data_IF_850664474333
#
_entry.id   IF_850664474333
#
_cell.length_a   1.000
_cell.length_b   1.000
_cell.length_c   1.000
_cell.angle_alpha   90.00
_cell.angle_beta   90.00
_cell.angle_gamma   90.00
#
_symmetry.space_group_name_H-M   'P 1'
#
loop_
_entity.id
_entity.type
_entity.pdbx_description
1 polymer ?
#
# COMPACT_ATOMS: atom_id res chain seq x y z
N UNK A 1 -47.12 -22.01 54.36
CA UNK A 1 -46.90 -20.70 53.72
C UNK A 1 -45.44 -20.46 53.66
N UNK A 2 -44.75 -20.04 52.14
CA UNK A 2 -43.89 -20.10 51.68
C UNK A 2 -43.66 -19.20 51.11
N UNK A 3 -42.51 -18.00 51.58
CA UNK A 3 -42.23 -16.71 50.90
C UNK A 3 -42.24 -16.55 49.39
N UNK A 4 -42.34 -15.62 48.57
CA UNK A 4 -42.38 -15.54 47.17
C UNK A 4 -41.37 -14.62 46.90
N UNK A 5 -40.12 -14.92 46.07
CA UNK A 5 -38.68 -14.21 45.82
C UNK A 5 -39.12 -13.05 45.66
N UNK A 6 -39.27 -11.96 46.46
CA UNK A 6 -39.10 -10.04 46.01
C UNK A 6 -38.24 -9.98 44.39
N UNK A 7 -38.62 -9.48 43.68
CA UNK A 7 -38.05 -9.27 42.09
C UNK A 7 -37.52 -7.92 42.34
N UNK A 8 -35.68 -7.71 41.81
CA UNK A 8 -35.14 -7.08 42.19
C UNK A 8 -35.37 -6.10 41.11
N UNK A 9 -36.48 -5.10 41.03
CA UNK A 9 -36.65 -4.17 40.46
C UNK A 9 -35.82 -2.73 39.52
N UNK A 10 -34.53 -3.17 40.31
CA UNK A 10 -33.52 -2.14 40.08
C UNK A 10 -32.07 -2.50 39.18
N UNK A 11 -32.20 -3.97 38.11
CA UNK A 11 -31.72 -4.79 37.70
C UNK A 11 -32.04 -4.27 35.90
N UNK A 12 -33.98 -4.01 36.13
CA UNK A 12 -33.95 -3.47 34.80
C UNK A 12 -34.06 -2.16 34.15
N UNK A 13 -33.93 -1.42 35.79
CA UNK A 13 -33.94 0.22 35.06
C UNK A 13 -32.27 0.22 34.98
N UNK A 14 -31.16 -0.42 35.22
CA UNK A 14 -29.78 -0.23 34.90
C UNK A 14 -29.98 -0.42 33.52
N UNK A 15 -30.62 -1.69 32.82
CA UNK A 15 -30.66 -2.04 31.42
C UNK A 15 -30.99 -1.04 30.42
N UNK A 16 -32.81 -0.83 30.64
CA UNK A 16 -33.01 0.55 30.22
C UNK A 16 -31.94 2.05 30.09
N UNK A 17 -32.07 2.50 31.01
CA UNK A 17 -30.96 3.64 31.41
C UNK A 17 -29.30 3.46 30.07
N UNK A 18 -28.89 2.34 30.02
CA UNK A 18 -27.78 1.75 29.09
C UNK A 18 -28.39 2.24 27.49
N UNK A 19 -29.84 1.52 27.28
CA UNK A 19 -30.37 1.03 25.98
C UNK A 19 -30.45 2.82 25.07
N UNK A 20 -31.37 3.66 26.40
CA UNK A 20 -31.75 5.10 26.21
C UNK A 20 -30.69 6.06 26.33
N UNK A 21 -29.41 5.90 26.47
CA UNK A 21 -28.15 6.72 26.00
C UNK A 21 -28.12 7.30 24.97
N UNK A 22 -28.09 8.71 24.71
CA UNK A 22 -28.36 9.15 23.38
C UNK A 22 -26.97 8.78 22.94
N UNK A 23 -26.74 8.69 21.59
CA UNK A 23 -25.41 8.77 20.73
C UNK A 23 -24.45 9.68 21.07
N UNK A 24 -25.40 10.81 20.75
CA UNK A 24 -24.22 12.08 21.50
C UNK A 24 -23.86 11.48 22.68
N UNK A 25 -23.54 10.97 23.78
CA UNK A 25 -22.79 10.66 24.58
C UNK A 25 -22.00 9.94 24.63
N UNK A 26 -21.80 8.96 23.58
CA UNK A 26 -20.21 8.72 23.12
C UNK A 26 -19.23 9.51 23.38
N UNK A 27 -18.49 10.37 24.27
CA UNK A 27 -17.24 10.52 24.23
C UNK A 27 -16.33 9.60 23.19
N UNK A 28 -16.25 10.25 22.03
CA UNK A 28 -15.49 9.68 21.36
C UNK A 28 -14.28 9.37 22.39
N UNK A 29 -13.67 8.39 22.18
CA UNK A 29 -12.24 8.37 23.12
C UNK A 29 -11.30 8.02 21.97
N UNK A 30 -10.36 9.82 22.11
CA UNK A 30 -9.58 9.72 20.78
C UNK A 30 -8.74 8.80 20.91
N UNK A 31 -9.37 7.85 20.55
CA UNK A 31 -8.36 6.44 19.66
C UNK A 31 -7.42 7.38 19.02
N UNK A 32 -5.96 6.93 18.86
CA UNK A 32 -5.37 7.11 17.38
C UNK A 32 -6.02 8.43 16.64
N UNK A 33 -5.67 9.26 16.64
CA UNK A 33 -6.81 10.27 14.94
C UNK A 33 -5.91 9.66 14.01
N UNK A 34 -6.89 8.69 13.30
CA UNK A 34 -6.02 8.12 12.24
C UNK A 34 -6.80 8.90 11.07
N UNK A 35 -5.56 9.44 10.85
CA UNK A 35 -5.91 11.21 9.72
C UNK A 35 -6.41 10.13 7.96
N UNK A 36 -8.01 10.42 7.94
CA UNK A 36 -8.85 9.98 6.96
C UNK A 36 -7.68 10.07 5.75
N UNK A 37 -6.80 11.31 5.28
CA UNK A 37 -5.66 11.53 4.35
C UNK A 37 -4.42 10.44 4.31
N UNK A 38 -4.14 9.86 5.92
CA UNK A 38 -3.74 8.78 5.28
C UNK A 38 -3.91 7.85 4.79
N UNK A 39 -5.39 7.20 4.48
CA UNK A 39 -5.65 5.93 4.03
C UNK A 39 -5.62 6.23 2.41
N UNK A 40 -4.49 5.11 2.31
CA UNK A 40 -4.19 4.86 0.95
C UNK A 40 -5.22 3.61 0.08
N UNK A 41 -6.37 3.69 -0.64
CA UNK A 41 -6.91 2.93 -1.67
C UNK A 41 -6.38 2.01 -1.76
N UNK A 42 -6.06 0.85 -1.36
CA UNK A 42 -4.94 -0.11 -1.65
C UNK A 42 -5.16 -0.56 -3.60
N UNK A 43 -6.51 -0.62 -3.59
CA UNK A 43 -6.56 -0.96 -5.21
C UNK A 43 -5.90 -0.23 -6.19
N UNK A 44 -5.29 0.81 -6.05
CA UNK A 44 -4.46 2.50 -6.83
C UNK A 44 -3.19 0.98 -6.86
N UNK A 45 -2.41 1.01 -5.70
CA UNK A 45 -1.41 0.21 -5.48
C UNK A 45 -1.56 -1.75 -5.85
N UNK A 46 -2.23 -1.65 -6.35
CA UNK A 46 -2.46 -3.18 -6.64
C UNK A 46 -2.86 -3.42 -8.41
N UNK A 47 -1.51 -4.16 -8.89
CA UNK A 47 -1.73 -4.48 -10.37
C UNK A 47 -2.21 -6.16 -10.54
N UNK A 48 -3.09 -5.99 -11.58
CA UNK A 48 -3.84 -7.13 -12.35
C UNK A 48 -3.28 -7.99 -13.19
N UNK A 49 -3.46 -8.85 -13.64
CA UNK A 49 -2.85 -9.98 -14.68
C UNK A 49 -4.13 -10.08 -15.50
N UNK A 50 -3.72 -10.43 -16.60
CA UNK A 50 -5.33 -10.17 -17.90
C UNK A 50 -6.24 -11.12 -17.46
N UNK A 51 -5.54 -11.68 -17.17
CA UNK A 51 -6.69 -13.07 -16.59
C UNK A 51 -7.27 -13.06 -15.20
N UNK A 52 -6.73 -11.79 -14.24
CA UNK A 52 -6.96 -11.49 -12.90
C UNK A 52 -6.48 -12.74 -11.80
N UNK A 53 -6.01 -13.39 -12.40
CA UNK A 53 -5.06 -15.06 -11.00
C UNK A 53 -4.31 -14.51 -10.44
N UNK A 54 -3.50 -13.24 -11.10
CA UNK A 54 -2.41 -13.03 -9.73
C UNK A 54 -2.64 -11.48 -10.05
N UNK A 55 -1.90 -10.97 -8.76
CA UNK A 55 -1.82 -9.72 -8.09
C UNK A 55 -0.48 -9.26 -7.63
N UNK A 56 0.10 -8.17 -8.42
CA UNK A 56 1.14 -7.92 -8.06
C UNK A 56 1.31 -6.44 -7.01
N UNK A 57 1.93 -5.87 -6.34
CA UNK A 57 2.57 -5.30 -5.96
C UNK A 57 3.72 -4.77 -5.63
N UNK A 58 4.53 -3.75 -5.77
CA UNK A 58 5.71 -3.15 -5.69
C UNK A 58 5.85 -1.96 -4.73
N UNK A 59 6.95 -2.46 -3.21
CA UNK A 59 7.27 -1.43 -2.52
C UNK A 59 8.40 -1.01 -2.98
N UNK A 60 8.53 0.43 -2.63
CA UNK A 60 10.13 0.91 -3.04
C UNK A 60 11.12 0.35 -1.40
N UNK A 61 12.13 -0.24 -1.61
CA UNK A 61 13.02 -0.53 -0.63
C UNK A 61 13.97 0.18 -0.22
N UNK A 62 14.74 0.84 -1.56
CA UNK A 62 15.84 2.37 -1.44
C UNK A 62 15.85 3.14 -2.59
N UNK A 63 16.02 4.39 -2.33
CA UNK A 63 16.10 5.27 -3.07
C UNK A 63 17.46 6.51 -3.04
N UNK A 64 17.62 6.42 -4.47
CA UNK A 64 19.05 7.68 -4.50
C UNK A 64 18.78 8.93 -3.88
N UNK A 65 19.34 9.85 -3.06
CA UNK A 65 19.58 10.77 -2.95
C UNK A 65 20.33 11.97 -4.10
N UNK A 66 19.91 11.26 -5.43
CA UNK A 66 20.63 12.15 -6.79
C UNK A 66 19.15 13.32 -7.27
N UNK A 67 19.47 14.80 -7.11
CA UNK A 67 18.42 15.42 -7.17
C UNK A 67 18.46 15.88 -9.09
N UNK A 68 17.30 15.47 -8.99
CA UNK A 68 16.42 15.34 -10.70
C UNK A 68 17.35 16.68 -11.63
N UNK A 69 17.91 15.72 -12.38
CA UNK A 69 18.79 16.46 -13.71
C UNK A 69 17.93 18.19 -13.67
N UNK A 70 16.89 18.36 -14.21
CA UNK A 70 16.26 19.60 -14.12
C UNK A 70 14.97 19.47 -13.10
N UNK A 71 14.30 20.74 -12.57
CA UNK A 71 12.91 20.69 -12.01
C UNK A 71 12.31 20.92 -13.09
N UNK A 72 11.30 19.92 -12.44
CA UNK A 72 10.22 19.15 -13.45
C UNK A 72 9.52 20.15 -13.15
N UNK A 73 8.66 20.71 -14.20
CA UNK A 73 7.32 21.85 -14.07
C UNK A 73 6.36 20.89 -13.84
N UNK A 74 6.06 19.42 -13.43
CA UNK A 74 5.06 18.92 -13.15
C UNK A 74 5.46 18.14 -11.51
N UNK A 75 6.71 18.92 -10.70
CA UNK A 75 6.79 18.04 -9.71
C UNK A 75 7.82 17.46 -9.50
N UNK A 76 8.28 17.32 -8.04
CA UNK A 76 9.15 16.24 -7.34
C UNK A 76 9.65 15.31 -7.91
N UNK A 77 9.96 14.20 -8.37
CA UNK A 77 11.10 13.10 -9.08
C UNK A 77 12.20 12.53 -7.66
N UNK A 78 11.82 11.16 -7.61
CA UNK A 78 12.54 10.28 -6.71
C UNK A 78 13.50 9.24 -7.51
N UNK A 79 15.13 9.16 -7.43
CA UNK A 79 15.20 7.92 -8.22
C UNK A 79 15.51 6.81 -7.25
N UNK A 80 14.82 5.71 -7.89
CA UNK A 80 14.70 4.48 -7.03
C UNK A 80 15.76 3.62 -7.75
N UNK A 81 16.65 3.06 -6.69
CA UNK A 81 17.51 1.66 -6.82
C UNK A 81 16.95 0.81 -6.72
N UNK A 82 16.06 0.26 -5.75
CA UNK A 82 15.66 -0.83 -5.17
C UNK A 82 14.40 -1.14 -5.00
N UNK A 83 13.85 -2.15 -5.55
CA UNK A 83 12.60 -2.55 -5.02
C UNK A 83 12.13 -3.61 -4.62
N UNK A 84 11.05 -4.13 -4.24
CA UNK A 84 10.56 -5.79 -3.70
C UNK A 84 8.99 -5.49 -4.59
N UNK A 85 9.05 -6.82 -5.36
CA UNK A 85 8.22 -7.08 -5.98
C UNK A 85 7.09 -8.28 -5.15
N UNK A 86 5.93 -8.41 -4.57
CA UNK A 86 5.35 -9.01 -4.31
C UNK A 86 4.13 -9.76 -5.10
N UNK A 87 4.00 -10.83 -5.74
CA UNK A 87 3.09 -11.53 -6.74
C UNK A 87 2.14 -12.27 -5.74
N UNK A 88 0.90 -12.45 -5.30
CA UNK A 88 0.00 -12.70 -4.97
C UNK A 88 -0.97 -13.75 -6.07
N UNK A 89 -0.86 -15.04 -6.27
CA UNK A 89 -1.44 -15.94 -6.73
C UNK A 89 -2.77 -16.01 -6.30
N UNK A 90 -3.90 -15.94 -7.02
CA UNK A 90 -5.04 -15.83 -6.59
C UNK A 90 -5.75 -17.32 -6.33
N UNK A 91 -5.35 -17.73 -6.98
CA UNK A 91 -6.15 -19.19 -7.03
C UNK A 91 -5.29 -20.16 -6.25
N UNK A 92 -4.16 -19.96 -5.79
CA UNK A 92 -3.12 -21.08 -4.99
C UNK A 92 -3.19 -20.49 -4.10
N UNK A 93 -3.73 -19.14 -3.47
CA UNK A 93 -3.10 -18.19 -2.44
C UNK A 93 -1.63 -18.09 -2.21
N UNK A 94 -0.44 -18.59 -2.97
CA UNK A 94 0.71 -18.15 -2.80
C UNK A 94 1.13 -16.91 -2.96
N UNK A 95 2.40 -16.65 -2.40
CA UNK A 95 2.71 -15.17 -2.63
C UNK A 95 4.64 -15.75 -2.71
N UNK A 96 4.60 -15.13 -4.04
CA UNK A 96 5.91 -14.87 -4.02
C UNK A 96 6.70 -13.17 -4.15
N UNK A 97 7.95 -12.96 -3.22
CA UNK A 97 8.51 -12.02 -3.61
C UNK A 97 9.90 -12.09 -3.66
N UNK A 98 10.11 -11.25 -4.44
CA UNK A 98 11.66 -10.76 -5.19
C UNK A 98 11.60 -9.45 -5.03
N UNK A 99 13.18 -9.42 -4.47
CA UNK A 99 14.05 -8.08 -4.65
C UNK A 99 14.81 -7.78 -5.89
N UNK A 100 14.63 -6.82 -6.21
CA UNK A 100 15.27 -6.25 -7.84
C UNK A 100 15.89 -4.71 -7.46
N UNK A 101 17.41 -5.16 -7.39
CA UNK A 101 18.15 -3.49 -7.71
C UNK A 101 17.92 -3.27 -9.04
N UNK A 102 17.51 -1.95 -9.30
CA UNK A 102 17.17 -1.24 -10.49
C UNK A 102 18.58 -0.84 -11.27
N UNK A 103 19.13 -0.11 -10.23
CA UNK A 103 20.28 0.27 -10.58
C UNK A 103 21.84 -0.80 -11.08
N UNK A 104 22.01 -1.95 -10.57
CA UNK A 104 22.31 -2.73 -11.60
C UNK A 104 21.43 -3.55 -12.72
N UNK A 105 20.21 -3.77 -12.75
CA UNK A 105 19.65 -4.39 -14.08
C UNK A 105 19.99 -3.00 -14.83
N UNK A 106 19.91 -1.70 -14.39
CA UNK A 106 20.03 -0.86 -15.34
C UNK A 106 21.71 -0.68 -15.62
N UNK A 107 22.57 -1.11 -15.28
CA UNK A 107 23.91 -0.76 -15.87
C UNK A 107 24.24 -2.18 -16.61
N UNK A 108 23.93 -3.38 -16.37
CA UNK A 108 23.41 -4.35 -17.40
C UNK A 108 22.94 -4.15 -18.66
N UNK A 109 21.90 -3.52 -18.52
CA UNK A 109 21.10 -3.21 -19.86
C UNK A 109 21.94 -2.37 -21.04
N UNK A 110 22.38 -1.33 -19.91
CA UNK A 110 23.25 -0.49 -20.69
C UNK A 110 24.77 -1.38 -21.50
N UNK A 111 25.24 -2.25 -20.76
CA UNK A 111 25.95 -2.90 -21.24
C UNK A 111 25.78 -4.13 -22.37
N UNK A 112 24.82 -4.83 -21.89
CA UNK A 112 23.79 -5.64 -23.01
C UNK A 112 23.37 -5.72 -24.28
N UNK A 113 22.74 -4.37 -24.03
CA UNK A 113 21.85 -4.12 -25.11
C UNK A 113 21.56 -2.46 -25.16
N UNK A 114 22.70 -1.44 -24.68
CA UNK A 114 22.99 -0.08 -25.07
C UNK A 114 21.78 0.83 -24.99
N UNK A 115 21.18 0.47 -24.37
CA UNK A 115 19.46 1.53 -24.06
C UNK A 115 20.05 1.31 -22.36
N UNK A 116 19.15 3.04 -22.53
CA UNK A 116 19.70 3.38 -21.04
C UNK A 116 17.95 3.48 -20.64
N UNK A 117 17.30 3.53 -19.09
CA UNK A 117 15.78 3.49 -18.72
C UNK A 117 15.64 4.28 -17.98
N UNK A 118 14.84 5.44 -18.22
CA UNK A 118 14.51 6.81 -17.49
C UNK A 118 13.70 6.62 -16.94
N UNK A 119 13.57 5.14 -16.62
CA UNK A 119 11.98 4.37 -15.67
C UNK A 119 12.36 4.67 -14.25
N UNK A 120 13.46 4.83 -13.41
CA UNK A 120 13.91 5.03 -12.30
C UNK A 120 13.37 6.09 -11.73
N UNK A 121 13.13 7.16 -12.43
CA UNK A 121 12.73 8.25 -11.83
C UNK A 121 10.96 8.39 -12.13
N UNK A 122 10.64 8.56 -10.91
CA UNK A 122 9.16 8.07 -9.94
C UNK A 122 8.98 9.27 -9.18
N UNK A 123 8.26 10.21 -9.89
CA UNK A 123 7.04 10.75 -9.42
C UNK A 123 6.66 10.84 -7.75
N UNK A 124 7.26 11.99 -7.24
CA UNK A 124 6.41 11.81 -5.75
C UNK A 124 5.25 11.50 -5.66
N UNK A 125 4.42 12.47 -6.16
CA UNK A 125 2.74 11.83 -6.56
C UNK A 125 2.25 10.26 -6.47
N UNK A 126 3.02 9.38 -7.18
CA UNK A 126 2.88 8.43 -7.42
C UNK A 126 3.54 7.65 -6.73
N UNK A 127 4.00 7.74 -5.59
CA UNK A 127 4.45 6.97 -4.32
C UNK A 127 3.12 7.33 -3.09
N UNK A 128 2.93 6.60 -2.17
CA UNK A 128 1.95 6.33 -1.51
C UNK A 128 2.47 4.99 -0.65
N UNK A 129 2.86 5.72 0.75
CA UNK A 129 3.27 4.52 1.85
C UNK A 129 4.42 4.12 1.67
N UNK A 130 5.48 4.25 0.97
CA UNK A 130 6.87 3.58 -0.02
C UNK A 130 6.15 2.42 -0.91
N UNK A 131 5.04 2.91 -1.46
CA UNK A 131 4.24 1.49 -2.41
C UNK A 131 3.96 2.59 -3.86
N UNK A 132 4.52 2.37 -4.62
CA UNK A 132 4.27 2.40 -6.17
C UNK A 132 2.99 2.35 -6.59
N UNK A 133 2.38 3.21 -7.25
CA UNK A 133 1.14 3.57 -8.14
C UNK A 133 1.10 2.04 -9.28
N UNK A 134 -0.46 1.02 -8.90
CA UNK A 134 -0.27 0.29 -10.25
C UNK A 134 -0.01 1.07 -12.01
N UNK A 135 -0.28 1.92 -12.05
CA UNK A 135 -0.05 2.29 -13.57
C UNK A 135 1.60 2.48 -14.04
N UNK A 136 2.50 2.49 -13.17
CA UNK A 136 3.98 2.59 -12.96
C UNK A 136 4.29 1.43 -13.13
N UNK A 137 3.85 0.09 -12.75
CA UNK A 137 4.33 -1.20 -12.05
C UNK A 137 4.77 -1.74 -13.22
N UNK A 138 4.48 -1.92 -14.45
CA UNK A 138 5.40 -2.18 -15.79
C UNK A 138 6.60 -1.29 -16.27
N UNK A 139 6.21 0.09 -16.05
CA UNK A 139 7.51 0.90 -16.51
C UNK A 139 8.82 0.24 -15.73
N UNK A 140 8.66 0.55 -14.20
CA UNK A 140 9.92 0.40 -13.41
C UNK A 140 9.93 -1.52 -13.96
N UNK A 141 9.42 -2.22 -13.78
CA UNK A 141 10.11 -3.78 -13.93
C UNK A 141 10.36 -4.06 -15.44
N UNK A 142 9.91 -2.94 -16.50
CA UNK A 142 10.74 -3.30 -17.76
C UNK A 142 11.50 -3.39 -18.20
N UNK A 143 12.73 -2.95 -17.49
CA UNK A 143 14.16 -3.34 -17.40
C UNK A 143 14.56 -4.66 -17.18
N UNK A 144 14.07 -5.22 -16.06
CA UNK A 144 14.07 -6.76 -15.57
C UNK A 144 13.59 -7.59 -16.39
N UNK A 145 11.98 -7.25 -17.13
CA UNK A 145 11.39 -8.55 -18.03
C UNK A 145 12.29 -8.02 -19.52
N UNK A 146 13.30 -7.11 -19.60
CA UNK A 146 14.23 -6.92 -21.12
C UNK A 146 15.64 -7.74 -20.99
N UNK A 147 15.99 -7.98 -19.48
CA UNK A 147 17.08 -8.78 -19.33
C UNK A 147 16.21 -10.09 -18.64
N UNK A 148 14.90 -10.61 -18.82
CA UNK A 148 14.69 -12.12 -18.27
C UNK A 148 15.01 -12.76 -17.04
N UNK A 149 14.92 -11.20 -15.95
CA UNK A 149 15.09 -11.69 -14.97
C UNK A 149 13.45 -12.08 -14.03
#
# INVERSE_FOLDING_TARGET
MTPEPEKDDNFQDKIIKSLLRPESEYESKSGPTTNFEDFVDEHILISRDIFGKKEMKIKISDVSDEHPPSKWKLGDRVKVNKIIVTVKHLESQQVEEGEFDIEAIEKELVEKRHYTSTNRWVPVSDVKNGYVISSRHISLISGAIALEY
#
